data_IF_691807357307
#
_entry.id   IF_691807357307
#
_cell.length_a   1.000
_cell.length_b   1.000
_cell.length_c   1.000
_cell.angle_alpha   90.00
_cell.angle_beta   90.00
_cell.angle_gamma   90.00
#
_symmetry.space_group_name_H-M   'P 1'
#
loop_
_entity.id
_entity.type
_entity.pdbx_description
1 polymer ?
#
# COMPACT_ATOMS: atom_id res chain seq x y z
N UNK A 1 -9.00 17.97 -2.41
CA UNK A 1 -9.23 16.19 -2.20
C UNK A 1 -9.26 16.32 -0.76
N UNK A 2 -7.94 16.93 -0.26
CA UNK A 2 -7.20 16.56 1.18
C UNK A 2 -8.27 17.04 2.29
N UNK A 3 -9.08 17.99 1.83
CA UNK A 3 -9.85 19.16 2.18
C UNK A 3 -10.86 18.20 3.26
N UNK A 4 -11.58 16.99 2.49
CA UNK A 4 -12.62 16.45 2.04
C UNK A 4 -12.28 15.45 3.27
N UNK A 5 -11.51 14.88 2.86
CA UNK A 5 -10.30 13.73 3.99
C UNK A 5 -10.68 14.67 5.80
N UNK A 6 -9.77 16.09 5.72
CA UNK A 6 -10.21 16.69 6.74
C UNK A 6 -11.45 16.69 7.27
N UNK A 7 -11.99 17.50 6.55
CA UNK A 7 -13.77 17.72 6.87
C UNK A 7 -14.25 16.35 7.52
N UNK A 8 -13.85 14.80 7.08
CA UNK A 8 -14.04 13.71 7.74
C UNK A 8 -13.80 13.13 9.10
N UNK A 9 -12.87 14.23 9.25
CA UNK A 9 -11.66 13.92 10.77
C UNK A 9 -10.62 13.40 10.63
N UNK A 10 -10.04 12.90 9.83
CA UNK A 10 -8.48 13.37 9.20
C UNK A 10 -7.72 14.36 9.82
N UNK A 11 -6.19 14.43 10.97
CA UNK A 11 -5.92 15.35 11.68
C UNK A 11 -5.29 16.15 10.62
N UNK A 12 -4.43 14.93 9.13
CA UNK A 12 -3.88 16.14 8.82
C UNK A 12 -4.36 17.16 7.39
N UNK A 13 -3.86 18.47 6.85
CA UNK A 13 -4.72 18.85 5.59
C UNK A 13 -4.63 18.53 4.23
N UNK A 14 -3.49 17.51 4.26
CA UNK A 14 -2.84 17.49 2.89
C UNK A 14 -2.94 15.89 2.32
N UNK A 15 -3.34 15.33 3.35
CA UNK A 15 -3.72 13.93 2.25
C UNK A 15 -3.53 13.60 1.64
N UNK A 16 -3.31 12.91 0.58
CA UNK A 16 -3.62 13.18 -0.85
C UNK A 16 -3.84 11.56 -1.50
N UNK A 17 -3.58 10.56 -0.68
CA UNK A 17 -3.84 9.34 -1.19
C UNK A 17 -3.84 8.55 0.16
N UNK A 18 -4.40 6.96 0.21
CA UNK A 18 -4.24 6.20 1.09
C UNK A 18 -3.51 4.75 0.34
N UNK A 19 -2.78 4.21 0.88
CA UNK A 19 -2.00 2.56 1.03
C UNK A 19 -2.34 2.13 1.21
N UNK A 20 -2.79 0.74 1.12
CA UNK A 20 -3.35 -0.50 1.61
C UNK A 20 -2.63 -1.57 0.84
N UNK A 21 -2.30 -3.15 1.30
CA UNK A 21 -1.56 -4.08 1.37
C UNK A 21 -3.15 -5.15 1.35
N UNK A 22 -3.57 -5.30 -0.57
CA UNK A 22 -4.76 -6.70 -0.78
C UNK A 22 -3.82 -7.73 -1.21
N UNK A 23 -4.32 -8.96 -0.40
CA UNK A 23 -4.18 -10.04 -0.33
C UNK A 23 -5.64 -11.29 -1.36
N UNK A 24 -4.77 -11.42 -2.92
CA UNK A 24 -5.33 -12.00 -3.67
C UNK A 24 -5.42 -13.51 -3.39
N UNK A 25 -6.42 -14.18 -3.00
CA UNK A 25 -6.24 -15.70 -2.96
C UNK A 25 -6.36 -16.10 -4.58
N UNK A 26 -4.92 -17.28 -4.39
CA UNK A 26 -4.97 -18.30 -5.68
C UNK A 26 -4.85 -19.84 -5.37
N UNK A 27 -5.17 -20.85 -6.25
CA UNK A 27 -5.08 -21.67 -6.10
C UNK A 27 -3.41 -22.61 -5.36
N UNK A 28 -3.26 -23.67 -4.57
CA UNK A 28 -2.68 -24.02 -4.17
C UNK A 28 -0.88 -24.32 -5.53
N UNK A 29 -0.12 -23.65 -5.01
CA UNK A 29 0.88 -24.31 -6.50
C UNK A 29 1.70 -25.18 -6.09
N UNK A 30 2.02 -25.44 -7.03
CA UNK A 30 2.66 -27.02 -6.83
C UNK A 30 4.42 -27.19 -6.60
N UNK A 31 4.81 -25.68 -6.84
CA UNK A 31 6.36 -25.44 -6.49
C UNK A 31 6.23 -24.06 -5.15
N UNK A 32 7.23 -23.89 -4.81
CA UNK A 32 7.29 -23.17 -3.89
C UNK A 32 6.41 -22.57 -2.86
N UNK A 33 5.52 -23.91 -2.47
CA UNK A 33 3.79 -23.76 -2.16
C UNK A 33 3.94 -22.32 -0.65
N UNK A 34 5.17 -23.06 0.02
CA UNK A 34 5.53 -21.77 1.84
C UNK A 34 5.92 -20.50 1.07
N UNK A 35 6.45 -19.99 0.36
CA UNK A 35 6.09 -18.46 -0.28
C UNK A 35 4.61 -18.09 -0.74
N UNK A 36 3.67 -18.42 -1.02
CA UNK A 36 2.60 -17.97 -1.34
C UNK A 36 1.50 -18.35 -0.10
N UNK A 37 2.12 -18.89 0.84
CA UNK A 37 1.07 -19.21 2.45
C UNK A 37 1.20 -18.02 2.91
N UNK A 38 -0.41 -17.43 3.08
CA UNK A 38 -0.05 -16.44 4.10
C UNK A 38 -0.67 -17.15 5.30
N UNK A 39 0.14 -17.02 6.67
CA UNK A 39 -0.34 -17.03 8.30
C UNK A 39 -1.23 -17.00 8.45
N UNK A 40 -1.60 -15.49 8.48
CA UNK A 40 -2.62 -14.24 8.51
C UNK A 40 -4.29 -14.48 8.07
N UNK A 41 -3.97 -14.95 6.59
CA UNK A 41 -5.22 -15.04 5.85
C UNK A 41 -5.30 -16.68 5.73
N UNK A 42 -4.17 -17.77 6.29
CA UNK A 42 -4.43 -19.36 6.25
C UNK A 42 -4.82 -19.87 5.04
N UNK A 43 -4.40 -19.16 3.72
CA UNK A 43 -4.20 -19.78 2.30
C UNK A 43 -3.34 -19.07 1.66
N UNK A 44 -3.40 -19.46 0.41
CA UNK A 44 -2.54 -19.24 -0.76
C UNK A 44 -2.78 -18.39 -1.41
N UNK A 45 -1.91 -17.13 -1.31
CA UNK A 45 -2.36 -15.39 -1.74
C UNK A 45 -1.11 -14.94 -2.71
N UNK A 46 -1.39 -14.49 -3.51
CA UNK A 46 -0.92 -13.14 -3.99
C UNK A 46 -1.29 -11.68 -3.53
N UNK A 47 0.65 -11.27 -2.81
CA UNK A 47 -0.09 -9.46 -2.14
C UNK A 47 0.17 -8.47 -3.17
N UNK A 48 -0.46 -7.23 -3.00
CA UNK A 48 -0.56 -6.59 -3.82
C UNK A 48 -0.53 -5.10 -3.46
N UNK A 49 -0.19 -3.72 -3.25
CA UNK A 49 0.23 -2.90 -2.78
C UNK A 49 -0.26 -1.68 -3.44
N UNK A 50 -1.61 -0.85 -3.29
CA UNK A 50 -2.12 -0.18 -3.93
C UNK A 50 -2.40 1.42 -3.10
N UNK A 51 -2.30 2.62 -3.86
CA UNK A 51 -2.68 3.81 -3.33
C UNK A 51 -4.01 4.09 -4.53
N UNK A 52 -5.02 4.57 -3.11
CA UNK A 52 -5.75 5.20 -3.83
C UNK A 52 -6.05 6.21 -3.66
N UNK A 53 -6.50 6.87 -4.58
CA UNK A 53 -7.00 8.40 -4.32
C UNK A 53 -8.26 9.00 -3.39
N UNK A 54 -8.41 9.87 -2.89
CA UNK A 54 -9.58 10.17 -2.53
C UNK A 54 -11.06 9.94 -3.05
N UNK A 55 -11.14 9.96 -4.07
CA UNK A 55 -12.62 9.87 -5.43
C UNK A 55 -12.32 8.39 -5.27
N UNK A 56 -11.56 7.63 -4.86
CA UNK A 56 -11.64 5.94 -5.11
C UNK A 56 -11.06 5.56 -6.04
N UNK A 57 -10.84 6.66 -6.81
CA UNK A 57 -9.50 5.31 -8.24
C UNK A 57 -7.97 4.83 -7.41
N UNK A 58 -7.94 3.71 -7.97
CA UNK A 58 -6.80 3.11 -8.15
C UNK A 58 -5.61 4.16 -8.64
N UNK A 59 -4.63 4.71 -8.13
CA UNK A 59 -3.65 5.39 -8.88
C UNK A 59 -2.23 4.91 -8.94
N UNK A 60 -2.32 3.93 -8.11
CA UNK A 60 -1.03 2.90 -8.36
C UNK A 60 -1.45 1.57 -7.68
N UNK A 61 -0.79 0.76 -8.78
CA UNK A 61 -0.97 -0.83 -8.36
C UNK A 61 0.49 -1.46 -8.36
N UNK A 62 1.09 -2.21 -7.91
CA UNK A 62 2.46 -2.62 -7.37
C UNK A 62 2.04 -4.43 -6.68
N UNK A 63 3.03 -5.00 -7.55
CA UNK A 63 3.06 -7.02 -7.46
C UNK A 63 3.10 -7.44 -8.71
N UNK A 64 2.94 -8.17 -8.58
CA UNK A 64 2.34 -9.61 -7.47
C UNK A 64 4.00 -9.82 -6.78
N UNK A 65 3.30 -9.78 -5.19
CA UNK A 65 4.34 -10.44 -4.45
C UNK A 65 4.45 -11.43 -3.65
N UNK A 66 5.12 -12.10 -3.00
CA UNK A 66 4.92 -13.58 -2.36
C UNK A 66 3.79 -13.71 -0.79
N UNK A 67 3.19 -14.20 -0.65
CA UNK A 67 2.41 -13.88 0.40
C UNK A 67 2.81 -13.93 1.61
N UNK A 68 4.08 -14.66 1.54
CA UNK A 68 4.76 -14.58 3.20
C UNK A 68 5.48 -12.89 3.29
N UNK A 69 5.63 -12.26 2.88
CA UNK A 69 5.90 -10.71 2.48
C UNK A 69 4.87 -9.80 3.37
N UNK A 70 5.64 -9.09 4.38
CA UNK A 70 4.74 -7.89 4.93
C UNK A 70 4.84 -6.63 4.36
N UNK A 71 3.28 -6.11 4.58
CA UNK A 71 3.23 -4.87 3.70
C UNK A 71 4.30 -3.77 4.12
N UNK A 72 4.81 -3.64 5.27
CA UNK A 72 6.57 -2.57 5.44
C UNK A 72 7.73 -3.16 4.45
N UNK A 73 7.71 -4.48 3.96
CA UNK A 73 8.74 -4.75 2.95
C UNK A 73 8.11 -4.80 1.50
N UNK A 74 6.63 -5.34 1.07
CA UNK A 74 6.88 -4.90 0.51
C UNK A 74 6.44 -3.15 -0.39
N UNK A 75 6.66 -2.64 0.68
CA UNK A 75 6.48 -1.20 0.76
C UNK A 75 8.14 -0.56 0.07
N UNK A 76 9.31 -1.25 1.16
CA UNK A 76 10.50 -1.57 0.46
C UNK A 76 10.95 -1.85 -1.16
N UNK A 77 10.45 -2.74 -1.35
CA UNK A 77 10.77 -3.47 -2.59
C UNK A 77 10.09 -2.82 -3.60
N UNK A 78 8.80 -1.80 -3.56
CA UNK A 78 7.95 -0.87 -4.26
C UNK A 78 8.30 -0.15 -5.28
N UNK A 79 9.23 0.50 -3.97
CA UNK A 79 10.16 1.93 -4.31
C UNK A 79 9.01 3.02 -4.12
N UNK A 80 7.85 3.26 -3.93
CA UNK A 80 6.91 3.75 -3.60
C UNK A 80 7.04 5.33 -3.36
N UNK A 81 8.40 5.28 -2.34
CA UNK A 81 8.64 6.99 -1.74
C UNK A 81 9.35 7.30 -3.07
N UNK A 82 10.36 6.89 -3.30
CA UNK A 82 11.37 7.17 -4.69
C UNK A 82 11.03 7.71 -6.00
N UNK A 83 9.46 6.97 -6.45
CA UNK A 83 8.13 7.17 -7.65
C UNK A 83 8.05 8.81 -7.27
N UNK A 84 7.30 8.73 -5.62
CA UNK A 84 6.42 9.85 -5.45
C UNK A 84 7.48 11.34 -5.02
N UNK A 85 8.76 10.96 -4.84
CA UNK A 85 9.73 12.14 -4.42
C UNK A 85 9.71 13.14 -5.87
N UNK A 86 10.07 11.56 -6.83
CA UNK A 86 10.12 12.24 -8.35
C UNK A 86 9.16 13.14 -9.14
N UNK A 87 8.01 12.81 -8.87
CA UNK A 87 6.37 13.54 -9.02
C UNK A 87 5.94 14.62 -8.02
N UNK A 88 6.34 14.72 -6.82
CA UNK A 88 6.10 15.74 -6.29
C UNK A 88 6.39 17.36 -6.10
N UNK A 89 7.69 17.81 -6.70
CA UNK A 89 7.83 18.63 -7.38
C UNK A 89 7.57 19.82 -6.36
N UNK A 90 7.82 19.80 -5.10
CA UNK A 90 8.18 20.90 -4.00
C UNK A 90 6.82 20.40 -3.13
N UNK A 91 5.65 19.82 -3.15
CA UNK A 91 4.42 19.64 -2.84
C UNK A 91 4.80 18.61 -1.63
N UNK A 92 4.02 19.18 -0.29
CA UNK A 92 4.65 18.30 0.49
C UNK A 92 2.88 17.29 1.00
N UNK A 93 2.75 16.49 -0.18
CA UNK A 93 1.52 15.46 0.40
C UNK A 93 1.68 14.36 1.45
N UNK A 94 0.64 13.99 2.12
CA UNK A 94 0.58 12.49 2.96
C UNK A 94 -0.08 11.88 2.38
N UNK A 95 0.31 10.29 2.75
CA UNK A 95 -0.05 9.32 2.65
C UNK A 95 -0.54 8.66 3.51
N UNK A 96 -1.82 7.94 3.85
CA UNK A 96 -2.29 7.32 5.00
C UNK A 96 -2.24 5.71 4.21
N UNK A 97 -1.23 5.06 5.26
CA UNK A 97 -1.84 3.31 5.77
C UNK A 97 -1.97 3.11 6.98
N UNK A 98 -2.24 1.89 6.74
CA UNK A 98 -2.31 1.15 8.46
C UNK A 98 -0.99 1.12 9.19
N UNK A 99 -1.33 0.65 10.41
CA UNK A 99 0.09 0.56 11.39
C UNK A 99 0.96 -0.67 10.78
N UNK A 100 1.11 -1.15 9.26
CA UNK A 100 1.99 -2.29 9.45
C UNK A 100 2.67 -1.03 8.73
N UNK A 101 2.96 -0.44 7.93
CA UNK A 101 3.38 0.60 7.51
C UNK A 101 4.51 1.53 8.60
N UNK A 102 5.64 1.96 8.48
CA UNK A 102 6.46 3.05 9.23
C UNK A 102 6.07 3.83 8.79
N UNK A 103 5.82 4.57 10.02
CA UNK A 103 5.90 6.27 10.38
C UNK A 103 7.08 6.70 8.93
N UNK A 104 6.79 7.90 8.13
CA UNK A 104 7.73 8.81 7.38
C UNK A 104 6.75 10.07 7.25
N UNK A 105 7.55 11.62 7.11
CA UNK A 105 6.72 12.52 6.53
C UNK A 105 6.00 12.81 5.49
N UNK A 106 6.15 11.48 4.46
CA UNK A 106 4.86 11.16 3.44
C UNK A 106 3.67 10.28 3.86
N UNK A 107 3.69 10.27 5.39
CA UNK A 107 2.56 9.03 5.98
C UNK A 107 1.95 10.24 6.63
#
# INVERSE_FOLDING_TARGET
MSEAVHRKGAPLRNCWAFIDGTARPICRPSQDQRLYFSGHKRLHVLKYQSLMCPNGLTCQLDGPYTGRRHDAGILRDSQLYEKLDALALDKKFVIYGDPAYPLRPLL
#
